data_IF_777407569330
#
_entry.id   IF_777407569330
#
_cell.length_a   1.000
_cell.length_b   1.000
_cell.length_c   1.000
_cell.angle_alpha   90.00
_cell.angle_beta   90.00
_cell.angle_gamma   90.00
#
_symmetry.space_group_name_H-M   'P 1'
#
loop_
_entity.id
_entity.type
_entity.pdbx_description
1 polymer ?
#
# COMPACT_ATOMS: atom_id res chain seq x y z
N UNK A 1 7.52 10.58 -6.33
CA UNK A 1 6.11 11.30 -6.77
C UNK A 1 5.39 11.74 -6.27
N UNK A 2 4.93 10.99 -4.96
CA UNK A 2 4.65 11.78 -3.76
C UNK A 2 5.70 12.40 -2.87
N UNK A 3 5.02 12.83 -2.13
CA UNK A 3 6.01 14.07 -1.03
C UNK A 3 7.18 13.15 -0.15
N UNK A 4 7.98 13.61 -0.07
CA UNK A 4 9.24 13.17 1.29
C UNK A 4 8.33 13.75 2.45
N UNK A 5 8.08 13.04 3.43
CA UNK A 5 7.70 12.96 4.77
C UNK A 5 8.78 12.46 5.94
N UNK A 6 9.64 13.46 6.30
CA UNK A 6 10.13 13.27 7.62
C UNK A 6 9.83 11.89 8.70
N UNK A 7 10.16 10.93 9.21
CA UNK A 7 9.10 9.88 9.76
C UNK A 7 8.67 10.88 11.16
N UNK A 8 9.59 11.69 11.58
CA UNK A 8 9.04 12.95 12.79
C UNK A 8 7.92 13.65 13.02
N UNK A 9 7.21 14.03 11.60
CA UNK A 9 6.16 14.36 10.64
C UNK A 9 5.18 13.70 11.03
N UNK A 10 5.12 12.67 11.25
CA UNK A 10 3.91 11.65 11.30
C UNK A 10 3.95 10.85 12.99
N UNK A 11 2.64 11.60 13.68
CA UNK A 11 1.78 10.75 14.86
C UNK A 11 1.89 9.69 14.90
N UNK A 12 2.71 8.66 15.37
CA UNK A 12 2.21 7.29 15.47
C UNK A 12 1.04 7.13 16.56
N UNK A 13 0.02 6.56 15.90
CA UNK A 13 -1.51 6.24 16.93
C UNK A 13 -1.10 4.92 17.20
N UNK A 14 -0.74 3.74 16.40
CA UNK A 14 -0.96 2.29 16.68
C UNK A 14 -0.11 1.42 16.11
N UNK A 15 0.88 0.65 16.88
CA UNK A 15 1.76 -0.13 16.40
C UNK A 15 0.94 -1.55 15.57
N UNK A 16 1.29 -2.06 14.50
CA UNK A 16 0.41 -3.26 14.38
C UNK A 16 1.44 -4.54 14.41
N UNK A 17 2.63 -3.77 13.97
CA UNK A 17 3.65 -5.07 13.66
C UNK A 17 4.81 -4.48 13.40
N UNK A 18 6.40 -4.80 13.24
CA UNK A 18 7.67 -4.66 13.51
C UNK A 18 7.73 -3.23 12.05
N UNK A 19 7.03 -3.60 10.78
CA UNK A 19 7.10 -2.50 10.07
C UNK A 19 6.04 -1.95 9.92
N UNK A 20 4.85 -2.43 10.56
CA UNK A 20 3.28 -1.43 9.78
C UNK A 20 2.78 -0.92 11.77
N UNK A 21 2.56 0.65 11.21
CA UNK A 21 1.89 0.90 12.05
C UNK A 21 0.84 1.96 11.60
N UNK A 22 0.01 2.70 12.82
CA UNK A 22 -0.96 3.23 11.91
C UNK A 22 -0.78 5.09 12.74
N UNK A 23 -1.12 6.16 11.61
CA UNK A 23 -0.76 7.76 12.45
C UNK A 23 -1.65 8.46 12.15
N UNK A 24 -1.11 9.53 12.33
CA UNK A 24 -1.27 11.29 11.74
C UNK A 24 -0.51 11.66 10.77
N UNK A 25 -1.10 12.36 9.96
CA UNK A 25 0.06 13.15 9.26
C UNK A 25 -0.65 14.66 8.79
N UNK A 26 -0.76 15.87 8.89
CA UNK A 26 -1.05 16.51 8.88
C UNK A 26 -2.26 16.56 8.51
N UNK A 27 -3.17 16.01 9.96
CA UNK A 27 -4.42 15.71 10.65
C UNK A 27 -5.04 14.68 10.06
N UNK A 28 -4.12 13.89 8.85
CA UNK A 28 -4.97 12.68 7.62
C UNK A 28 -4.53 11.69 8.65
N UNK A 29 -5.44 10.37 9.00
CA UNK A 29 -4.77 9.15 9.26
C UNK A 29 -4.57 8.40 8.17
N UNK A 30 -3.74 7.69 8.42
CA UNK A 30 -2.52 7.29 7.28
C UNK A 30 -2.06 5.52 7.89
N UNK A 31 -1.65 4.59 7.19
CA UNK A 31 -1.14 3.54 7.28
C UNK A 31 0.30 3.81 6.87
N UNK A 32 1.08 3.44 7.57
CA UNK A 32 2.26 3.54 7.81
C UNK A 32 3.20 2.41 7.69
N UNK A 33 4.29 1.83 6.28
CA UNK A 33 5.31 1.25 6.53
C UNK A 33 6.56 1.19 6.41
N UNK A 34 7.37 0.80 7.55
CA UNK A 34 8.68 1.29 7.41
C UNK A 34 9.87 -0.08 7.61
N UNK A 35 10.78 0.13 5.92
CA UNK A 35 11.69 -0.82 5.94
C UNK A 35 12.99 -1.12 7.24
N UNK A 36 12.73 -2.18 7.76
CA UNK A 36 13.98 -2.89 8.69
C UNK A 36 15.55 -2.20 8.65
N UNK A 37 15.70 -3.04 7.05
CA UNK A 37 16.96 -2.92 6.30
C UNK A 37 16.60 -2.37 5.28
N UNK A 38 17.67 -2.01 4.29
CA UNK A 38 17.39 -1.15 2.62
C UNK A 38 16.61 -2.12 2.46
N UNK A 39 15.42 -2.35 1.93
CA UNK A 39 14.85 -3.80 1.53
C UNK A 39 14.59 -3.23 0.07
N UNK A 40 14.69 -4.08 -1.01
CA UNK A 40 14.07 -5.00 -2.01
C UNK A 40 13.06 -4.93 -1.98
N UNK A 41 12.03 -5.44 -0.70
CA UNK A 41 10.86 -4.84 -0.14
C UNK A 41 10.31 -3.54 -0.37
N UNK A 42 10.49 -2.55 -0.07
CA UNK A 42 10.09 -1.69 0.01
C UNK A 42 10.47 -0.61 -1.52
N UNK A 43 11.64 -0.87 -2.29
CA UNK A 43 11.26 -0.75 -3.68
C UNK A 43 10.58 -1.27 -4.34
N UNK A 44 10.26 -2.96 -4.33
CA UNK A 44 9.31 -3.73 -4.59
C UNK A 44 7.71 -3.20 -5.09
N UNK A 45 7.27 -2.81 -3.94
CA UNK A 45 6.38 -1.87 -3.18
C UNK A 45 6.06 -0.50 -4.28
N UNK A 46 7.27 0.37 -3.74
CA UNK A 46 7.22 1.57 -4.83
C UNK A 46 7.11 1.67 -6.16
N UNK A 47 8.01 -0.02 -6.62
CA UNK A 47 7.63 -0.08 -8.27
C UNK A 47 6.41 -0.12 -8.73
N UNK A 48 6.02 -1.60 -8.14
CA UNK A 48 4.53 -2.05 -8.00
C UNK A 48 3.46 -0.88 -8.16
N UNK A 49 3.39 -0.23 -7.08
CA UNK A 49 2.29 1.21 -7.12
C UNK A 49 2.68 1.76 -8.02
N UNK A 50 4.03 2.67 -8.67
CA UNK A 50 3.84 2.89 -9.86
C UNK A 50 3.03 1.99 -11.03
N UNK A 51 3.98 1.13 -11.39
CA UNK A 51 3.72 0.03 -12.54
C UNK A 51 1.77 0.19 -12.22
N UNK A 52 1.15 0.51 -11.48
CA UNK A 52 -0.58 0.42 -11.65
C UNK A 52 -0.84 1.89 -11.88
N UNK A 53 -0.10 3.03 -11.34
CA UNK A 53 -0.68 4.38 -11.56
C UNK A 53 -0.33 4.54 -13.39
N UNK A 54 0.75 3.91 -13.75
CA UNK A 54 0.55 4.13 -15.08
C UNK A 54 -0.01 2.96 -16.35
N UNK A 55 -0.42 2.02 -15.56
CA UNK A 55 -1.45 1.48 -16.48
C UNK A 55 -2.78 1.81 -15.99
N UNK A 56 -3.22 2.71 -15.12
CA UNK A 56 -4.37 3.31 -14.87
C UNK A 56 -5.10 2.24 -13.98
N UNK A 57 -4.28 1.62 -13.17
CA UNK A 57 -4.63 0.75 -12.20
C UNK A 57 -4.76 0.58 -10.66
N UNK A 58 -4.71 2.21 -10.67
CA UNK A 58 -4.17 2.62 -8.87
C UNK A 58 -5.55 2.30 -8.21
N UNK A 59 -6.79 2.02 -8.63
CA UNK A 59 -8.25 1.65 -7.41
C UNK A 59 -7.71 0.20 -7.13
N UNK A 60 -6.83 -0.68 -7.45
CA UNK A 60 -6.71 -1.66 -6.99
C UNK A 60 -5.96 -1.65 -5.94
N UNK A 61 -5.07 -0.40 -5.42
CA UNK A 61 -4.21 -0.34 -4.56
C UNK A 61 -5.08 0.49 -3.26
N UNK A 62 -4.43 0.46 -1.96
CA UNK A 62 -4.72 2.29 -1.22
C UNK A 62 -3.75 2.88 -1.64
N UNK A 63 -4.24 3.75 -1.90
CA UNK A 63 -3.41 5.06 -2.27
C UNK A 63 -1.92 5.83 -1.23
N UNK A 64 -0.73 5.64 -2.40
CA UNK A 64 0.17 6.15 -1.28
C UNK A 64 -0.28 7.95 -1.63
N UNK A 65 0.26 8.22 0.06
CA UNK A 65 0.19 9.39 -0.07
C UNK A 65 1.19 10.33 -0.03
N UNK A 66 2.59 9.33 0.70
CA UNK A 66 4.20 9.80 0.74
C UNK A 66 5.12 8.85 0.86
N UNK A 67 5.86 9.05 0.94
CA UNK A 67 7.22 8.77 0.81
C UNK A 67 8.09 8.84 2.21
N UNK A 68 7.93 7.99 3.36
CA UNK A 68 8.71 8.35 4.77
C UNK A 68 10.32 7.93 4.28
N UNK A 69 10.99 9.35 5.16
CA UNK A 69 12.68 9.51 4.96
C UNK A 69 13.59 9.80 6.50
N UNK A 70 14.81 9.36 6.65
CA UNK A 70 14.83 9.64 7.98
C UNK A 70 15.36 11.34 8.12
N UNK A 71 16.00 12.24 9.41
CA UNK A 71 16.08 13.25 9.16
C UNK A 71 17.31 13.14 9.27
N UNK A 72 17.42 14.24 7.79
CA UNK A 72 18.72 14.65 7.10
C UNK A 72 19.24 13.21 5.89
N UNK A 73 18.60 12.67 5.77
CA UNK A 73 18.78 11.86 4.57
C UNK A 73 17.50 11.78 3.49
N UNK A 74 17.71 11.80 2.49
CA UNK A 74 17.43 11.50 1.02
C UNK A 74 16.61 10.45 1.06
N UNK A 75 17.35 9.06 1.90
CA UNK A 75 16.78 7.86 1.51
C UNK A 75 15.72 8.02 2.33
N UNK A 76 14.73 7.17 1.01
CA UNK A 76 13.21 6.28 1.79
C UNK A 76 13.57 5.27 2.69
N UNK A 77 13.11 5.41 3.75
CA UNK A 77 12.66 4.03 4.32
C UNK A 77 11.56 3.46 4.93
N UNK A 78 10.30 4.03 4.70
CA UNK A 78 8.73 3.51 4.67
C UNK A 78 7.93 3.74 3.62
N UNK A 79 6.81 3.99 3.45
CA UNK A 79 5.97 4.20 2.64
C UNK A 79 4.56 4.70 3.38
N UNK A 80 4.02 5.81 3.13
CA UNK A 80 2.87 6.26 3.91
C UNK A 80 1.81 5.79 2.75
N UNK A 81 0.41 5.38 3.45
CA UNK A 81 -0.98 4.87 2.35
C UNK A 81 -1.87 5.48 3.12
N UNK A 82 -3.29 6.00 2.05
CA UNK A 82 -4.62 5.99 3.10
C UNK A 82 -4.73 4.80 3.92
N UNK A 83 -5.48 4.85 4.97
CA UNK A 83 -5.85 3.54 5.71
C UNK A 83 -6.85 2.51 5.03
N UNK A 84 -6.02 1.36 5.45
CA UNK A 84 -7.09 0.32 4.85
C UNK A 84 -8.27 0.05 5.22
N UNK A 85 -9.01 -0.30 4.60
CA UNK A 85 -10.20 -0.45 4.82
C UNK A 85 -11.14 -1.53 4.19
N UNK A 86 -12.60 -2.22 4.56
CA UNK A 86 -12.90 -3.89 4.26
C UNK A 86 -12.34 -4.86 5.05
N UNK A 87 -12.99 -5.64 4.27
CA UNK A 87 -12.59 -6.96 4.79
C UNK A 87 -11.59 -8.12 4.14
N UNK A 88 -10.98 -9.06 5.00
CA UNK A 88 -10.77 -10.06 3.98
C UNK A 88 -11.30 -10.52 3.39
N UNK A 89 -10.77 -11.06 1.91
CA UNK A 89 -11.38 -11.90 0.93
C UNK A 89 -11.97 -13.05 1.39
N UNK A 90 -13.31 -13.29 1.13
CA UNK A 90 -14.04 -14.78 1.24
C UNK A 90 -14.22 -15.35 -0.08
N UNK A 91 -14.53 -16.62 0.00
CA UNK A 91 -14.78 -17.48 -1.16
C UNK A 91 -15.65 -16.96 -2.02
N UNK A 92 -17.03 -16.34 -1.60
CA UNK A 92 -17.89 -15.81 -1.91
C UNK A 92 -17.62 -14.64 -3.19
N UNK A 93 -16.66 -13.88 -2.44
CA UNK A 93 -16.06 -12.58 -3.51
C UNK A 93 -14.77 -13.15 -4.53
N UNK A 94 -14.83 -15.01 -5.05
CA UNK A 94 -13.96 -14.97 -6.13
C UNK A 94 -14.15 -14.10 -7.18
N UNK A 95 -15.88 -13.86 -7.69
CA UNK A 95 -15.76 -13.22 -8.70
C UNK A 95 -14.80 -11.36 -9.00
N UNK A 96 -15.25 -10.97 -7.79
CA UNK A 96 -13.96 -9.58 -7.54
C UNK A 96 -12.72 -9.84 -7.33
N UNK A 97 -12.07 -10.41 -7.23
CA UNK A 97 -10.58 -11.24 -7.51
C UNK A 97 -10.57 -11.13 -8.80
N UNK A 98 -11.01 -12.53 -9.23
CA UNK A 98 -10.62 -12.84 -10.78
C UNK A 98 -10.76 -11.63 -11.42
N UNK A 99 -11.58 -10.98 -11.43
CA UNK A 99 -12.08 -9.52 -12.17
C UNK A 99 -10.54 -8.47 -11.81
N UNK A 100 -10.52 -8.51 -10.59
CA UNK A 100 -8.92 -7.72 -10.22
C UNK A 100 -7.79 -7.81 -11.09
N UNK A 101 -7.57 -9.35 -10.56
CA UNK A 101 -6.28 -10.67 -11.45
C UNK A 101 -6.29 -9.97 -12.76
N UNK A 102 -7.57 -9.90 -13.69
CA UNK A 102 -7.62 -10.41 -14.77
C UNK A 102 -7.66 -8.87 -15.79
N UNK A 103 -7.90 -7.55 -14.56
CA UNK A 103 -7.24 -6.29 -15.00
C UNK A 103 -5.61 -6.02 -14.71
N UNK A 104 -5.13 -6.56 -14.23
CA UNK A 104 -3.74 -6.84 -14.22
C UNK A 104 -2.83 -7.15 -14.90
N UNK A 105 -3.42 -8.84 -15.04
CA UNK A 105 -2.97 -9.21 -16.48
C UNK A 105 -2.70 -9.16 -17.82
N UNK A 106 -4.28 -8.07 -18.08
CA UNK A 106 -4.76 -7.51 -19.24
C UNK A 106 -3.68 -6.11 -19.47
N UNK A 107 -3.44 -5.56 -18.36
CA UNK A 107 -2.20 -4.56 -18.90
C UNK A 107 -0.79 -4.98 -19.08
N UNK A 108 -0.70 -6.21 -18.90
CA UNK A 108 0.46 -6.68 -19.23
C UNK A 108 1.59 -7.04 -17.79
N UNK A 109 0.99 -7.40 -16.57
CA UNK A 109 1.50 -7.23 -15.47
C UNK A 109 1.46 -8.17 -14.62
N UNK A 110 2.33 -8.72 -14.17
CA UNK A 110 1.90 -10.21 -12.85
C UNK A 110 1.91 -9.49 -11.52
N UNK A 111 0.69 -10.01 -10.93
CA UNK A 111 0.59 -10.23 -9.64
C UNK A 111 1.43 -10.96 -8.74
N UNK A 112 2.26 -10.48 -8.07
CA UNK A 112 3.20 -11.69 -7.05
C UNK A 112 2.64 -11.67 -5.80
N UNK A 113 2.93 -12.81 -4.71
CA UNK A 113 2.52 -12.91 -3.67
C UNK A 113 1.26 -12.21 -3.03
N UNK A 114 0.19 -13.12 -3.36
CA UNK A 114 -0.88 -13.10 -3.21
C UNK A 114 -1.12 -14.08 -1.95
N UNK A 115 -1.77 -13.19 -1.15
CA UNK A 115 -2.11 -14.12 0.32
C UNK A 115 -3.85 -13.38 0.67
N UNK A 116 -4.10 -14.50 1.95
CA UNK A 116 -5.69 -13.51 1.95
C UNK A 116 -5.61 -12.60 3.44
N UNK A 117 -4.15 -12.44 3.24
CA UNK A 117 -3.86 -11.27 4.40
C UNK A 117 -3.83 -10.20 3.73
N UNK A 118 -3.81 -10.28 2.60
CA UNK A 118 -3.31 -8.40 1.33
C UNK A 118 -4.41 -9.13 0.42
N UNK A 119 -5.69 -9.52 0.40
CA UNK A 119 -6.84 -9.35 -0.73
C UNK A 119 -7.44 -8.63 0.12
N UNK A 120 -8.25 -7.34 0.34
CA UNK A 120 -9.40 -6.69 0.82
C UNK A 120 -10.27 -6.77 -0.08
N UNK A 121 -11.62 -6.95 0.11
CA UNK A 121 -12.92 -6.27 -0.01
C UNK A 121 -13.38 -5.24 0.88
N UNK A 122 -13.77 -4.25 -0.40
CA UNK A 122 -13.88 -2.92 0.25
C UNK A 122 -15.77 -2.85 0.20
N UNK A 123 -16.56 -1.90 0.97
CA UNK A 123 -17.40 -2.12 1.27
C UNK A 123 -18.39 -1.54 0.05
N UNK A 124 -17.67 -1.40 -1.10
CA UNK A 124 -18.32 -1.19 -2.82
C UNK A 124 -18.40 -2.82 -3.34
N UNK A 125 -17.76 -3.56 -2.75
CA UNK A 125 -17.60 -4.74 -2.53
C UNK A 125 -16.18 -4.75 -4.33
N UNK A 126 -15.40 -4.05 -4.50
CA UNK A 126 -14.21 -3.83 -5.06
C UNK A 126 -12.88 -4.95 -3.93
N UNK A 127 -12.05 -5.18 -5.65
CA UNK A 127 -11.18 -6.03 -4.46
C UNK A 127 -9.71 -5.30 -5.01
N UNK A 128 -8.92 -5.03 -3.47
CA UNK A 128 -8.18 -4.04 -3.22
C UNK A 128 -6.54 -5.28 -2.77
N UNK A 129 -5.24 -4.81 -3.27
CA UNK A 129 -4.34 -5.89 -2.88
C UNK A 129 -3.60 -4.94 -2.59
#
# INVERSE_FOLDING_TARGET
WCPLVDERDITITRFLWAEDREGLWNGMEVDVFMAVDTSVYLENMMAGYRLLIERNLEHLAYPVVGHVVRRGTAEICGLMTEPSYGRMAEYKDKSALYKAISEIERAGLLLTGIYTSNVMITNDGRCIF
#
